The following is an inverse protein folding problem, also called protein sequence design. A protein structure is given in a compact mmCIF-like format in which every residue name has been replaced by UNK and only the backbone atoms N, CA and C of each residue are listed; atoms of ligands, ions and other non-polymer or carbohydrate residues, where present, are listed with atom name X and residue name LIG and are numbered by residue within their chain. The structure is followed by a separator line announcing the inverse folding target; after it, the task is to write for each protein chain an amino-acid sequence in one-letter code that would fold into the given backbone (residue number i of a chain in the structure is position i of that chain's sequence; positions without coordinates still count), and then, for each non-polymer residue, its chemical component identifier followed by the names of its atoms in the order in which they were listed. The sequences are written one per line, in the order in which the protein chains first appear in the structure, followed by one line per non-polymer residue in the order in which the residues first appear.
data_IF_688575048038
#
_entry.id   IF_688575048038
#
_cell.length_a   1.000
_cell.length_b   1.000
_cell.length_c   1.000
_cell.angle_alpha   90.00
_cell.angle_beta   90.00
_cell.angle_gamma   90.00
#
_symmetry.space_group_name_H-M   'P 1'
#
loop_
_entity.id
_entity.type
_entity.pdbx_description
1 polymer ?
#
# COMPACT_ATOMS: atom_id res chain seq x y z
N UNK A 1 -12.06 -9.18 -14.06
CA UNK A 1 -10.86 -8.28 -14.21
C UNK A 1 -10.56 -8.18 -12.78
N UNK A 2 -9.50 -8.56 -12.25
CA UNK A 2 -8.48 -9.07 -10.85
C UNK A 2 -7.28 -8.59 -10.61
N UNK A 3 -7.26 -7.30 -11.24
CA UNK A 3 -6.00 -6.99 -10.70
C UNK A 3 -5.01 -6.83 -9.12
N UNK A 4 -4.04 -6.96 -8.91
CA UNK A 4 -3.13 -6.72 -7.78
C UNK A 4 -2.14 -6.16 -7.87
N UNK A 5 -1.81 -4.95 -7.57
CA UNK A 5 -1.07 -3.74 -7.85
C UNK A 5 -0.17 -3.82 -6.59
N UNK A 6 1.30 -3.78 -6.94
CA UNK A 6 2.37 -4.25 -5.64
C UNK A 6 3.44 -2.93 -6.26
N UNK A 7 4.03 -2.68 -4.97
CA UNK A 7 5.09 -1.42 -5.43
C UNK A 7 5.70 -1.21 -3.93
N UNK A 8 6.47 -0.25 -3.60
CA UNK A 8 7.34 0.04 -2.44
C UNK A 8 6.27 1.41 -2.33
N UNK A 9 6.27 1.95 -0.49
CA UNK A 9 5.59 2.80 -0.68
C UNK A 9 6.35 4.28 -1.45
N UNK A 10 5.70 5.17 -2.15
CA UNK A 10 6.30 6.18 -3.01
C UNK A 10 6.79 5.97 -4.32
N UNK A 11 6.25 4.17 -4.32
CA UNK A 11 6.13 4.03 -6.33
C UNK A 11 5.03 4.76 -7.04
N UNK A 12 4.08 4.99 -6.21
CA UNK A 12 3.14 5.72 -7.07
C UNK A 12 1.86 4.57 -7.40
N UNK A 13 1.15 3.70 -6.47
CA UNK A 13 0.86 2.53 -6.57
C UNK A 13 -0.39 2.94 -6.70
N UNK A 14 -0.79 3.86 -5.10
CA UNK A 14 -2.34 4.10 -5.50
C UNK A 14 -2.66 5.29 -6.38
N UNK A 15 -2.43 5.96 -6.81
CA UNK A 15 -2.31 6.62 -8.22
C UNK A 15 -2.73 5.97 -9.15
N UNK A 16 -1.94 4.72 -9.03
CA UNK A 16 -2.36 3.85 -10.86
C UNK A 16 -2.95 3.29 -10.82
N UNK A 17 -3.41 2.32 -9.60
CA UNK A 17 -4.31 1.82 -9.16
C UNK A 17 -5.88 2.27 -9.63
N UNK A 18 -6.00 3.64 -8.52
CA UNK A 18 -7.44 4.51 -8.71
C UNK A 18 -7.57 4.50 -10.71
N UNK A 19 -6.26 5.20 -11.24
CA UNK A 19 -6.51 5.40 -12.90
C UNK A 19 -7.38 4.50 -13.15
N UNK A 20 -6.54 2.70 -13.26
CA UNK A 20 -7.00 1.67 -13.57
C UNK A 20 -8.32 1.48 -13.33
N UNK A 21 -8.49 1.39 -12.06
CA UNK A 21 -9.88 1.29 -11.49
C UNK A 21 -10.95 2.37 -12.42
N UNK A 22 -10.57 3.21 -12.13
CA UNK A 22 -11.72 4.68 -12.95
C UNK A 22 -11.54 4.21 -14.64
N UNK A 23 -10.54 3.62 -15.10
CA UNK A 23 -10.51 3.78 -16.69
C UNK A 23 -11.10 2.21 -17.07
N UNK A 24 -11.56 0.93 -16.10
CA UNK A 24 -11.96 0.01 -16.63
C UNK A 24 -13.47 -0.14 -15.91
N UNK A 25 -14.05 1.09 -14.56
CA UNK A 25 -15.04 1.15 -14.49
C UNK A 25 -15.66 -0.01 -13.40
N UNK A 26 -14.56 0.13 -12.64
CA UNK A 26 -14.53 -1.50 -11.90
C UNK A 26 -13.72 -0.69 -10.27
N UNK A 27 -13.99 -1.52 -9.14
CA UNK A 27 -14.21 -1.55 -7.30
C UNK A 27 -12.57 -1.13 -7.57
N UNK A 28 -12.09 -0.11 -6.85
CA UNK A 28 -10.95 0.01 -6.18
C UNK A 28 -10.45 -0.50 -4.78
N UNK A 29 -10.00 -1.19 -4.16
CA UNK A 29 -9.71 -1.31 -3.17
C UNK A 29 -8.48 -1.16 -2.68
N UNK A 30 -8.18 -0.21 -1.65
CA UNK A 30 -6.88 0.36 -1.02
C UNK A 30 -6.55 -0.98 0.32
N UNK A 31 -5.97 -2.25 0.84
CA UNK A 31 -5.49 -3.10 1.45
C UNK A 31 -4.81 -1.87 2.90
N UNK A 32 -4.33 -1.38 2.69
CA UNK A 32 -4.24 -0.35 3.58
C UNK A 32 -5.72 0.47 4.66
N UNK A 33 -6.42 0.64 3.82
CA UNK A 33 -7.50 0.89 4.54
C UNK A 33 -8.31 0.20 5.43
N UNK A 34 -8.21 -1.17 4.79
CA UNK A 34 -8.47 -2.10 5.20
C UNK A 34 -7.87 -2.84 6.86
N UNK A 35 -6.72 -3.01 6.42
CA UNK A 35 -5.69 -3.25 7.60
C UNK A 35 -5.62 -1.79 8.51
N UNK A 36 -5.26 -0.61 8.59
CA UNK A 36 -5.46 -0.12 9.64
C UNK A 36 -6.65 0.64 10.62
N UNK A 37 -6.53 0.35 12.03
CA UNK A 37 -7.19 1.04 12.67
C UNK A 37 -6.93 2.23 13.44
N UNK A 38 -8.00 2.67 14.06
CA UNK A 38 -6.93 4.16 15.04
C UNK A 38 -6.34 3.89 15.55
N UNK A 39 -5.46 4.78 16.38
CA UNK A 39 -3.65 4.76 16.47
C UNK A 39 -2.97 4.13 15.96
N UNK A 40 -3.05 3.96 14.63
CA UNK A 40 -2.42 3.15 14.10
C UNK A 40 -2.05 1.62 14.53
N UNK A 41 -3.06 1.05 14.56
CA UNK A 41 -2.97 -0.18 15.22
C UNK A 41 -3.28 -1.40 14.03
N UNK A 42 -2.98 -2.00 14.02
CA UNK A 42 -3.01 -3.12 12.55
C UNK A 42 -4.51 -3.82 12.74
N UNK A 43 -4.97 -4.21 12.24
CA UNK A 43 -6.41 -5.38 12.09
C UNK A 43 -5.67 -6.81 12.52
N UNK A 44 -5.99 -7.45 12.73
CA UNK A 44 -6.05 -8.97 13.22
C UNK A 44 -6.27 -9.84 11.99
N UNK A 45 -5.88 -10.81 11.79
CA UNK A 45 -5.71 -11.73 10.86
C UNK A 45 -7.66 -12.45 10.73
N UNK A 46 -8.03 -12.23 11.47
CA UNK A 46 -9.60 -12.56 11.86
C UNK A 46 -10.28 -11.33 11.50
N UNK A 47 -9.84 -10.11 11.45
CA UNK A 47 -10.85 -9.17 11.05
C UNK A 47 -10.50 -8.98 9.68
N UNK A 48 -9.03 -8.64 9.23
CA UNK A 48 -8.52 -8.19 7.64
C UNK A 48 -9.03 -9.11 6.73
N UNK A 49 -8.98 -10.61 6.92
CA UNK A 49 -9.58 -11.79 6.16
C UNK A 49 -10.97 -11.82 5.43
N UNK A 50 -11.85 -11.71 6.61
CA UNK A 50 -12.64 -11.56 6.17
C UNK A 50 -13.09 -10.64 5.32
N UNK A 51 -13.49 -9.31 5.91
CA UNK A 51 -13.51 -8.11 5.40
C UNK A 51 -12.74 -7.99 3.44
N UNK A 52 -11.37 -8.59 3.85
CA UNK A 52 -11.04 -8.57 2.27
C UNK A 52 -11.70 -9.38 1.57
N UNK A 53 -11.80 -10.67 1.78
CA UNK A 53 -12.82 -11.28 0.89
C UNK A 53 -14.20 -10.76 0.61
N UNK A 54 -14.65 -10.02 1.51
CA UNK A 54 -16.24 -9.39 1.18
C UNK A 54 -15.63 -8.26 0.15
N UNK A 55 -14.60 -7.40 -0.30
CA UNK A 55 -14.20 -6.48 -1.07
C UNK A 55 -14.21 -7.33 -2.11
N UNK A 56 -12.95 -8.40 -1.94
CA UNK A 56 -13.00 -9.35 -3.20
C UNK A 56 -13.97 -10.26 -4.29
N UNK A 57 -15.57 -10.23 -3.69
CA UNK A 57 -16.19 -11.15 -3.65
C UNK A 57 -16.69 -10.52 -5.13
N UNK A 58 -16.52 -9.59 -5.69
CA UNK A 58 -16.96 -9.58 -6.82
C UNK A 58 -15.97 -10.11 -8.05
N UNK A 59 -16.47 -9.96 -9.45
CA UNK A 59 -15.63 -10.77 -10.20
C UNK A 59 -14.50 -9.63 -10.74
N UNK A 60 -14.57 -8.41 -10.32
CA UNK A 60 -14.19 -7.36 -10.83
C UNK A 60 -13.12 -6.40 -9.72
N UNK A 61 -12.30 -6.37 -9.86
CA UNK A 61 -11.29 -5.25 -8.72
C UNK A 61 -9.93 -5.06 -8.79
N UNK A 62 -9.55 -4.02 -8.52
CA UNK A 62 -8.49 -3.73 -8.64
C UNK A 62 -7.55 -3.20 -7.10
N UNK A 63 -6.60 -4.33 -6.34
CA UNK A 63 -6.45 -4.03 -5.33
C UNK A 63 -4.60 -3.33 -5.11
N UNK A 64 -4.63 -2.59 -4.24
CA UNK A 64 -3.93 -1.31 -4.21
C UNK A 64 -3.47 -2.23 -2.36
N UNK A 65 -2.09 -3.00 -2.70
CA UNK A 65 -1.88 -3.39 -1.41
C UNK A 65 -0.88 -4.67 -1.82
N UNK A 66 0.25 -4.73 -0.52
CA UNK A 66 1.28 -5.81 -0.42
C UNK A 66 1.14 -6.54 0.89
N UNK A 67 0.22 -6.87 1.04
CA UNK A 67 1.04 -7.70 2.83
C UNK A 67 0.70 -8.78 2.39
N UNK A 68 1.61 -9.50 2.34
CA UNK A 68 2.04 -11.34 2.34
C UNK A 68 0.92 -12.14 3.32
N UNK A 69 0.79 -11.68 4.39
CA UNK A 69 -0.07 -12.51 5.29
C UNK A 69 -1.68 -12.49 4.06
N UNK A 70 -1.75 -11.54 3.52
CA UNK A 70 -3.16 -11.45 2.60
C UNK A 70 -2.90 -12.36 1.19
N UNK A 71 -1.92 -12.92 1.10
CA UNK A 71 -1.23 -13.48 -0.51
C UNK A 71 -2.39 -14.51 -0.50
N UNK A 72 -2.89 -15.88 0.61
CA UNK A 72 -3.38 -16.70 -0.30
C UNK A 72 -4.99 -16.33 -0.52
N UNK A 73 -5.52 -15.59 -0.08
CA UNK A 73 -6.73 -15.01 -0.43
C UNK A 73 -6.43 -14.08 -1.83
N UNK A 74 -6.28 -13.29 -1.83
CA UNK A 74 -5.92 -12.39 -3.46
C UNK A 74 -5.57 -13.50 -4.17
N UNK A 75 -4.30 -13.69 -4.41
CA UNK A 75 -3.59 -14.84 -5.69
C UNK A 75 -4.71 -15.64 -6.14
N UNK A 76 -5.30 -16.31 -5.10
CA UNK A 76 -6.56 -17.27 -6.05
C UNK A 76 -7.32 -16.73 -7.05
N UNK A 77 -7.79 -15.89 -6.92
CA UNK A 77 -8.57 -15.02 -7.99
C UNK A 77 -8.01 -14.01 -8.90
N UNK A 78 -7.08 -13.53 -8.66
CA UNK A 78 -5.91 -12.45 -9.05
C UNK A 78 -5.64 -12.92 -10.72
N UNK A 79 -6.12 -12.27 -11.89
CA UNK A 79 -5.79 -12.24 -13.08
C UNK A 79 -4.25 -11.71 -13.36
N UNK A 80 -3.71 -10.69 -12.94
CA UNK A 80 -2.92 -9.81 -13.34
C UNK A 80 -2.34 -9.27 -11.90
N UNK A 81 -1.09 -9.64 -11.71
CA UNK A 81 0.07 -8.53 -10.82
C UNK A 81 0.68 -7.93 -11.33
N UNK A 82 0.56 -6.50 -11.15
CA UNK A 82 1.12 -5.16 -11.50
C UNK A 82 2.48 -4.43 -10.70
N UNK A 83 3.25 -4.75 -10.89
CA UNK A 83 4.80 -4.46 -10.38
C UNK A 83 5.35 -2.74 -10.70
N UNK A 84 4.99 -2.09 -9.81
CA UNK A 84 5.91 -0.87 -9.98
C UNK A 84 7.18 -0.60 -9.39
N UNK A 85 8.33 -1.15 -10.29
CA UNK A 85 9.51 -1.02 -9.98
C UNK A 85 9.99 0.12 -10.71
N UNK A 86 10.32 1.34 -9.38
CA UNK A 86 10.87 2.35 -10.38
C UNK A 86 12.25 3.17 -9.52
N UNK A 87 13.12 3.44 -9.65
CA UNK A 87 14.33 3.78 -9.10
C UNK A 87 14.52 4.65 -7.74
N UNK A 88 14.94 4.21 -7.08
CA UNK A 88 15.35 4.34 -5.53
C UNK A 88 15.29 6.14 -5.31
N UNK A 89 15.98 6.79 -6.11
CA UNK A 89 15.78 7.80 -6.13
C UNK A 89 14.38 8.78 -6.33
N UNK A 90 13.58 7.97 -7.22
CA UNK A 90 12.34 9.08 -7.36
C UNK A 90 11.57 8.41 -6.75
N UNK A 91 11.31 7.21 -5.69
CA UNK A 91 10.48 6.63 -5.13
C UNK A 91 10.73 7.16 -3.56
N UNK A 92 12.14 7.70 -3.36
CA UNK A 92 12.59 8.77 -2.05
C UNK A 92 12.39 9.70 -2.16
N UNK A 93 12.39 10.39 -3.08
CA UNK A 93 11.90 12.01 -3.29
C UNK A 93 10.28 11.92 -3.40
N UNK A 94 9.48 11.29 -3.58
CA UNK A 94 7.74 11.27 -3.89
C UNK A 94 7.73 11.24 -2.23
N UNK A 95 8.48 10.04 -1.96
CA UNK A 95 7.83 9.32 0.12
C UNK A 95 8.11 10.88 0.66
N UNK A 96 9.37 11.35 0.73
CA UNK A 96 9.90 12.64 1.81
C UNK A 96 8.82 13.74 1.61
N UNK A 97 8.51 14.27 0.27
CA UNK A 97 7.64 15.34 -0.65
C UNK A 97 6.68 15.09 -0.02
N UNK A 98 5.54 13.78 0.12
CA UNK A 98 4.31 13.19 0.41
C UNK A 98 4.04 13.56 2.00
N UNK A 99 5.02 12.70 2.70
CA UNK A 99 4.98 12.70 4.04
C UNK A 99 4.92 14.15 4.37
N UNK A 100 6.16 15.30 3.79
CA UNK A 100 6.22 16.76 4.62
C UNK A 100 4.80 17.25 3.95
N UNK A 101 4.47 16.71 2.84
CA UNK A 101 2.90 17.86 2.52
C UNK A 101 2.12 17.27 3.98
N UNK A 102 1.82 15.80 3.72
CA UNK A 102 0.78 15.54 4.75
C UNK A 102 1.01 16.14 6.12
N UNK A 103 2.28 16.31 6.58
CA UNK A 103 2.02 16.62 8.20
C UNK A 103 2.10 18.31 7.76
N UNK A 104 2.51 18.80 6.90
CA UNK A 104 1.75 20.33 6.83
C UNK A 104 0.52 20.53 6.67
N UNK A 105 -0.41 19.54 5.91
CA UNK A 105 -2.22 19.83 6.25
C UNK A 105 -2.55 18.76 6.82
N UNK A 106 -1.86 18.04 7.97
CA UNK A 106 -2.52 17.52 9.15
C UNK A 106 -3.40 16.36 8.37
N UNK A 107 -3.43 15.97 7.04
CA UNK A 107 -3.65 15.20 6.66
C UNK A 107 -4.69 13.70 7.25
N UNK A 108 -5.30 13.29 7.33
CA UNK A 108 -6.08 12.47 8.04
C UNK A 108 -6.06 11.13 6.78
N UNK A 109 -5.18 10.04 7.40
CA UNK A 109 -5.11 8.76 6.90
C UNK A 109 -5.93 7.44 7.76
N UNK A 110 -6.37 6.90 6.81
CA UNK A 110 -7.10 5.38 7.64
C UNK A 110 -7.56 5.26 8.89
N UNK A 111 -8.69 5.20 9.21
CA UNK A 111 -9.36 5.77 10.60
C UNK A 111 -9.21 7.01 11.76
N UNK A 112 -8.87 8.43 10.57
CA UNK A 112 -8.98 9.38 11.23
C UNK A 112 -7.06 9.71 11.77
N UNK A 113 -6.21 8.30 11.53
CA UNK A 113 -4.85 8.74 11.89
C UNK A 113 -3.95 9.87 10.87
N UNK A 114 -3.23 10.66 11.90
CA UNK A 114 -2.38 11.70 11.53
C UNK A 114 -1.15 11.42 11.47
N UNK A 115 -0.51 11.55 10.22
CA UNK A 115 1.35 11.65 10.01
C UNK A 115 1.92 12.70 11.33
N UNK A 116 2.65 12.35 12.36
CA UNK A 116 3.11 13.13 12.82
C UNK A 116 5.01 13.51 12.62
N UNK A 117 5.41 14.78 12.85
CA UNK A 117 6.68 14.77 12.22
C UNK A 117 7.53 13.98 13.27
N UNK A 118 7.97 13.94 14.24
CA UNK A 118 8.34 13.31 15.86
C UNK A 118 7.91 11.65 14.97
N UNK A 119 6.60 11.26 14.83
CA UNK A 119 6.55 9.63 14.29
C UNK A 119 7.66 8.91 13.29
N UNK A 120 7.78 10.06 11.95
CA UNK A 120 8.50 9.87 10.71
C UNK A 120 9.65 9.91 10.23
N UNK A 121 9.93 10.85 11.91
CA UNK A 121 11.43 11.32 11.29
C UNK A 121 12.70 10.86 12.64
N UNK A 122 11.75 10.50 13.68
CA UNK A 122 13.02 10.66 14.75
C UNK A 122 12.60 9.18 15.87
N UNK A 123 11.87 8.16 15.24
CA UNK A 123 11.51 6.75 15.79
C UNK A 123 12.39 6.00 14.71
N UNK A 124 12.54 4.93 15.32
CA UNK A 124 13.07 3.41 14.27
C UNK A 124 12.70 3.29 13.15
N UNK A 125 11.81 3.94 13.08
CA UNK A 125 10.63 3.98 11.76
C UNK A 125 10.31 5.17 10.60
N UNK A 126 11.69 6.00 10.87
CA UNK A 126 11.76 7.25 9.82
C UNK A 126 12.16 6.80 8.48
N UNK A 127 11.17 7.79 7.72
CA UNK A 127 11.07 7.66 6.69
C UNK A 127 12.26 7.48 5.60
N UNK A 128 13.20 8.22 6.14
CA UNK A 128 14.87 8.33 5.56
C UNK A 128 15.40 6.52 5.77
N UNK A 129 15.36 6.28 7.08
CA UNK A 129 15.89 5.20 7.57
C UNK A 129 14.87 4.23 6.98
N UNK A 130 13.65 4.12 6.89
CA UNK A 130 13.48 3.13 5.94
C UNK A 130 13.35 3.54 4.46
N UNK A 131 13.49 4.02 3.88
CA UNK A 131 13.96 4.81 2.61
C UNK A 131 15.27 3.48 2.48
N UNK A 132 16.53 3.87 3.17
CA UNK A 132 17.74 3.34 2.89
C UNK A 132 18.12 1.77 3.39
N UNK A 133 17.30 1.61 4.46
CA UNK A 133 17.08 -0.39 5.13
C UNK A 133 16.20 -1.01 4.52
N UNK A 134 14.99 -0.61 4.12
CA UNK A 134 14.03 -1.37 3.21
C UNK A 134 13.55 -1.48 1.90
N UNK A 135 14.17 -0.51 1.10
CA UNK A 135 13.84 0.21 -0.39
C UNK A 135 14.75 -1.69 -1.04
N UNK A 136 15.66 -1.77 -0.77
CA UNK A 136 16.47 -2.81 -1.51
C UNK A 136 15.87 -4.55 -0.95
N UNK A 137 15.76 -5.15 0.09
CA UNK A 137 15.58 -5.81 0.43
C UNK A 137 13.69 -6.12 -0.32
N UNK A 138 13.04 -5.24 0.24
CA UNK A 138 11.60 -5.15 -0.80
C UNK A 138 11.82 -5.63 -2.08
N UNK A 139 12.55 -4.90 -2.83
CA UNK A 139 12.64 -4.75 -4.29
C UNK A 139 12.91 -6.23 -4.32
N UNK A 140 14.12 -6.77 -3.97
CA UNK A 140 14.43 -8.39 -4.26
C UNK A 140 13.30 -9.08 -3.96
N UNK A 141 12.54 -9.27 -2.63
CA UNK A 141 11.03 -10.02 -2.49
C UNK A 141 10.22 -10.01 -3.48
N UNK A 142 10.10 -8.57 -4.65
CA UNK A 142 8.79 -8.31 -5.26
C UNK A 142 9.68 -9.46 -6.67
N UNK A 143 11.03 -9.36 -6.71
CA UNK A 143 11.56 -9.93 -8.07
C UNK A 143 11.73 -11.14 -7.82
N UNK A 144 11.47 -11.93 -6.36
CA UNK A 144 11.63 -13.76 -6.23
C UNK A 144 10.38 -13.94 -6.31
N UNK A 145 9.12 -13.15 -6.09
CA UNK A 145 8.22 -13.63 -6.48
C UNK A 145 6.99 -13.51 -7.48
N UNK A 146 7.43 -12.59 -8.69
CA UNK A 146 7.10 -12.42 -9.83
C UNK A 146 7.88 -13.36 -11.10
#
# INVERSE_FOLDING_TARGET
MRINVIGTAGSGKSFFSKRVAQKLNIPYVELEALAWKSNWTESTDEELFPNLLEHLSSDNWVLDGNYSRTRHIKWKQCQMVVYLDLPFRIVFFRLIRRTLFRIFTGKELWAGNKETFWRQFFTRDSVIWWGLSNFFPKRKYYLIDS
#
